data_IF_099086180553
#
_entry.id   IF_099086180553
#
_cell.length_a   1.000
_cell.length_b   1.000
_cell.length_c   1.000
_cell.angle_alpha   90.00
_cell.angle_beta   90.00
_cell.angle_gamma   90.00
#
_symmetry.space_group_name_H-M   'P 1'
#
loop_
_entity.id
_entity.type
_entity.pdbx_description
1 polymer ?
#
# COMPACT_ATOMS: atom_id res chain seq x y z
N UNK A 1 -35.42 16.41 -15.39
CA UNK A 1 -35.18 16.66 -14.12
C UNK A 1 -34.97 15.09 -13.39
N UNK A 2 -33.78 15.04 -12.77
CA UNK A 2 -33.38 14.82 -11.19
C UNK A 2 -31.77 14.47 -11.13
N UNK A 3 -31.20 15.67 -10.81
CA UNK A 3 -29.79 15.66 -10.30
C UNK A 3 -29.54 15.32 -9.16
N UNK A 4 -30.51 14.48 -8.12
CA UNK A 4 -30.54 14.82 -6.63
C UNK A 4 -29.57 13.36 -6.32
N UNK A 5 -29.08 13.50 -5.47
CA UNK A 5 -28.04 12.55 -4.56
C UNK A 5 -28.78 12.10 -3.60
N UNK A 6 -29.28 11.23 -2.93
CA UNK A 6 -30.24 10.52 -1.98
C UNK A 6 -28.80 10.15 -0.53
N UNK A 7 -29.03 9.72 0.89
CA UNK A 7 -28.31 9.91 1.86
C UNK A 7 -26.95 8.35 1.30
N UNK A 8 -28.17 7.20 0.97
CA UNK A 8 -27.50 6.13 0.59
C UNK A 8 -26.69 6.51 -0.96
N UNK A 9 -26.68 7.21 -1.66
CA UNK A 9 -26.20 7.71 -2.93
C UNK A 9 -25.00 8.36 -2.73
N UNK A 10 -25.06 9.08 -1.82
CA UNK A 10 -23.64 10.23 -1.19
C UNK A 10 -22.87 9.21 -0.49
N UNK A 11 -23.15 8.48 0.57
CA UNK A 11 -22.72 7.85 1.40
C UNK A 11 -21.63 7.21 0.71
N UNK A 12 -22.34 5.70 -0.70
CA UNK A 12 -21.70 5.54 -1.79
C UNK A 12 -20.60 5.65 -2.37
N UNK A 13 -20.81 7.27 -2.62
CA UNK A 13 -19.94 8.19 -3.48
C UNK A 13 -19.25 8.55 -2.36
N UNK A 14 -18.82 9.17 -1.53
CA UNK A 14 -17.72 8.91 -0.29
C UNK A 14 -17.17 7.91 -0.13
N UNK A 15 -17.78 6.72 -0.42
CA UNK A 15 -16.81 5.41 0.35
C UNK A 15 -16.49 4.67 -1.85
N UNK A 16 -16.53 5.71 -2.87
CA UNK A 16 -15.86 5.40 -3.80
C UNK A 16 -14.35 5.50 -4.38
N UNK A 17 -14.13 4.81 -5.36
CA UNK A 17 -12.42 5.06 -5.85
C UNK A 17 -12.30 6.68 -6.14
N UNK A 18 -13.62 7.18 -6.61
CA UNK A 18 -13.78 8.74 -6.99
C UNK A 18 -13.18 9.86 -5.63
N UNK A 19 -13.47 9.40 -4.64
CA UNK A 19 -13.38 9.97 -2.74
C UNK A 19 -12.13 9.28 -2.12
N UNK A 20 -11.65 8.07 -3.10
CA UNK A 20 -10.44 7.44 -1.97
C UNK A 20 -9.71 8.39 -1.67
N UNK A 21 -8.80 8.43 -0.17
CA UNK A 21 -8.02 9.03 0.42
C UNK A 21 -6.73 9.15 -0.52
N UNK A 22 -6.16 7.73 -1.31
CA UNK A 22 -5.24 7.82 -1.56
C UNK A 22 -5.30 8.36 -3.45
N UNK A 23 -3.82 8.95 -3.83
CA UNK A 23 -3.80 9.24 -4.93
C UNK A 23 -3.71 8.33 -6.13
N UNK A 24 -4.47 8.08 -7.01
CA UNK A 24 -4.35 7.28 -7.71
C UNK A 24 -3.99 7.14 -9.09
N UNK A 25 -3.04 8.12 -8.90
CA UNK A 25 -1.75 8.46 -9.56
C UNK A 25 -0.19 7.81 -9.46
N UNK A 26 -0.32 7.58 -7.91
CA UNK A 26 0.52 6.55 -7.14
C UNK A 26 0.43 4.98 -6.90
N UNK A 27 -0.75 4.89 -7.64
CA UNK A 27 -1.06 3.31 -7.83
C UNK A 27 -0.11 2.76 -8.55
N UNK A 28 0.18 3.22 -9.66
CA UNK A 28 1.50 2.71 -10.11
C UNK A 28 2.71 3.43 -9.95
N UNK A 29 3.52 2.84 -10.87
CA UNK A 29 5.04 3.75 -10.94
C UNK A 29 4.86 4.75 -11.61
N UNK A 30 5.14 5.85 -10.66
CA UNK A 30 5.06 7.13 -11.54
C UNK A 30 5.71 7.80 -11.26
N UNK A 31 7.01 7.75 -11.32
CA UNK A 31 8.42 7.95 -10.66
C UNK A 31 9.09 8.26 -11.87
N UNK A 32 10.63 8.62 -12.17
CA UNK A 32 11.16 8.70 -12.96
C UNK A 32 12.10 7.04 -12.48
N UNK A 33 12.65 6.14 -12.84
CA UNK A 33 12.91 4.79 -12.76
C UNK A 33 14.22 5.00 -13.46
N UNK A 34 14.92 6.06 -14.11
CA UNK A 34 16.38 5.70 -14.98
C UNK A 34 17.80 6.38 -14.20
N UNK A 35 16.91 6.89 -12.62
CA UNK A 35 18.16 7.31 -12.14
C UNK A 35 19.23 5.97 -11.31
N UNK A 36 20.52 6.15 -11.25
CA UNK A 36 20.89 5.46 -10.25
C UNK A 36 20.27 4.75 -8.92
N UNK A 37 21.02 3.69 -8.60
CA UNK A 37 19.64 3.26 -7.27
C UNK A 37 19.75 3.88 -5.99
N UNK A 38 21.13 4.78 -5.73
CA UNK A 38 21.03 5.33 -4.57
C UNK A 38 20.42 7.00 -4.68
N UNK A 39 19.59 6.62 -5.43
CA UNK A 39 18.78 8.05 -5.27
C UNK A 39 17.17 7.80 -4.59
N UNK A 40 16.56 6.48 -4.60
CA UNK A 40 15.80 6.06 -4.46
C UNK A 40 16.02 5.54 -2.80
N UNK A 41 14.49 5.39 -1.80
CA UNK A 41 14.17 5.10 -0.85
C UNK A 41 14.18 3.33 -1.14
N UNK A 42 14.53 2.18 -0.56
CA UNK A 42 14.40 0.91 -0.88
C UNK A 42 13.67 0.16 0.18
N UNK A 43 12.44 -0.27 0.18
CA UNK A 43 12.18 -0.78 1.07
C UNK A 43 12.39 -2.22 1.09
N UNK A 44 13.00 -2.25 2.63
CA UNK A 44 13.98 -3.34 3.30
C UNK A 44 13.82 -3.44 4.77
N UNK A 45 13.93 -4.97 4.99
CA UNK A 45 13.55 -5.77 5.85
C UNK A 45 14.79 -6.74 6.51
N UNK A 46 14.77 -6.45 7.87
CA UNK A 46 16.24 -7.01 8.48
C UNK A 46 15.60 -8.48 9.22
N UNK A 47 16.34 -9.01 9.60
CA UNK A 47 15.45 -10.33 9.79
C UNK A 47 14.21 -11.19 9.29
N UNK A 48 14.26 -11.20 7.79
CA UNK A 48 13.05 -11.59 6.91
C UNK A 48 12.42 -12.43 7.94
N UNK A 49 13.21 -13.61 8.54
CA UNK A 49 12.73 -14.66 8.64
C UNK A 49 12.46 -15.21 9.99
N UNK A 50 12.10 -13.68 10.87
CA UNK A 50 11.92 -13.86 11.98
C UNK A 50 10.16 -13.19 12.10
N UNK A 51 9.40 -14.19 12.70
CA UNK A 51 7.93 -14.12 12.51
C UNK A 51 7.39 -13.44 14.08
N UNK A 52 8.31 -13.19 15.04
CA UNK A 52 8.45 -13.22 16.38
C UNK A 52 9.90 -11.99 16.58
N UNK A 53 10.10 -12.49 17.57
CA UNK A 53 11.31 -11.92 18.80
C UNK A 53 12.26 -12.56 18.27
N UNK A 54 13.46 -11.82 18.76
CA UNK A 54 15.04 -11.64 18.54
C UNK A 54 15.66 -13.21 18.97
N UNK A 55 15.05 -13.36 19.93
CA UNK A 55 15.75 -14.68 20.92
C UNK A 55 15.35 -15.48 20.55
N UNK A 56 14.33 -16.19 20.82
CA UNK A 56 13.45 -17.25 21.00
C UNK A 56 11.86 -17.23 19.74
N UNK A 57 11.90 -16.22 19.48
CA UNK A 57 10.97 -15.98 17.69
C UNK A 57 10.91 -17.45 16.84
N UNK A 58 10.42 -18.11 16.31
CA UNK A 58 10.22 -18.96 15.03
C UNK A 58 11.09 -18.31 13.57
N UNK A 59 11.91 -18.74 13.37
CA UNK A 59 12.28 -19.11 11.88
C UNK A 59 10.99 -19.41 10.72
N UNK A 60 10.60 -18.60 9.58
CA UNK A 60 9.94 -19.34 8.89
C UNK A 60 9.96 -18.63 7.18
N UNK A 61 10.10 -19.32 6.69
CA UNK A 61 10.02 -18.90 5.26
C UNK A 61 8.78 -18.36 4.96
N UNK A 62 7.43 -17.87 5.43
CA UNK A 62 6.15 -17.04 5.56
C UNK A 62 6.99 -15.55 5.82
N UNK A 63 8.13 -15.86 6.48
CA UNK A 63 8.36 -13.81 7.14
C UNK A 63 8.69 -13.20 5.49
N UNK A 64 9.71 -14.05 4.53
CA UNK A 64 9.90 -13.86 3.12
C UNK A 64 9.11 -13.52 2.56
N UNK A 65 7.66 -14.74 2.31
CA UNK A 65 6.62 -14.25 1.41
C UNK A 65 5.68 -13.26 1.90
N UNK A 66 5.85 -12.89 3.01
CA UNK A 66 4.88 -11.60 3.12
C UNK A 66 5.54 -10.07 3.46
N UNK A 67 7.16 -9.92 3.30
CA UNK A 67 8.09 -8.70 3.61
C UNK A 67 7.75 -8.15 2.26
#
# INVERSE_FOLDING_TARGET
RKGHLGIDGFTAYLLSEDCDLFDPEHLSVCQDMSHPLSHYFVASSHNTYLLEDQLKGPSSVEGYIRA
#
